data_IF_733221199629
#
_entry.id   IF_733221199629
#
_cell.length_a   1.000
_cell.length_b   1.000
_cell.length_c   1.000
_cell.angle_alpha   90.00
_cell.angle_beta   90.00
_cell.angle_gamma   90.00
#
_symmetry.space_group_name_H-M   'P 1'
#
loop_
_entity.id
_entity.type
_entity.pdbx_description
1 polymer ?
#
# COMPACT_ATOMS: atom_id res chain seq x y z
N UNK A 1 0.53 32.53 8.87
CA UNK A 1 -0.23 31.69 8.69
C UNK A 1 -0.94 31.72 7.27
N UNK A 2 -0.21 31.72 5.76
CA UNK A 2 -0.99 32.06 4.86
C UNK A 2 -1.99 30.96 4.65
N UNK A 3 -3.34 31.07 4.47
CA UNK A 3 -4.33 30.67 3.95
C UNK A 3 -4.16 29.82 2.60
N UNK A 4 -3.72 28.69 2.53
CA UNK A 4 -3.86 28.16 1.12
C UNK A 4 -4.86 28.36 0.73
N UNK A 5 -5.09 28.71 -1.24
CA UNK A 5 -6.06 28.65 -1.38
C UNK A 5 -7.08 26.97 -0.98
N UNK A 6 -8.30 27.17 -1.42
CA UNK A 6 -8.76 25.83 -0.81
C UNK A 6 -8.25 24.38 -1.90
N UNK A 7 -7.98 24.80 -2.90
CA UNK A 7 -8.03 24.21 -3.67
C UNK A 7 -6.43 23.45 -3.98
N UNK A 8 -5.22 23.94 -3.44
CA UNK A 8 -4.23 23.59 -3.13
C UNK A 8 -3.66 23.20 -1.43
N UNK A 9 -4.78 23.31 -1.21
CA UNK A 9 -5.17 22.47 0.61
C UNK A 9 -5.65 20.98 0.04
N UNK A 10 -6.86 21.08 -0.80
CA UNK A 10 -6.98 19.69 -1.15
C UNK A 10 -6.65 18.74 -2.08
N UNK A 11 -5.28 19.93 -2.80
CA UNK A 11 -4.61 19.21 -3.73
C UNK A 11 -2.86 18.26 -2.59
N UNK A 12 -2.90 19.03 -1.54
CA UNK A 12 -2.13 18.52 -0.85
C UNK A 12 -2.25 17.48 -0.60
N UNK A 13 -3.50 17.68 0.44
CA UNK A 13 -4.00 16.63 1.36
C UNK A 13 -4.35 15.23 0.61
N UNK A 14 -4.42 14.94 -0.88
CA UNK A 14 -5.06 14.22 -1.74
C UNK A 14 -3.45 13.84 -1.73
N UNK A 15 -2.13 14.31 -2.06
CA UNK A 15 -1.20 13.87 -2.60
C UNK A 15 -0.48 13.12 -1.14
N UNK A 16 -0.69 13.64 -0.17
CA UNK A 16 -0.20 12.70 0.80
C UNK A 16 -1.24 11.36 1.35
N UNK A 17 -2.62 11.56 1.40
CA UNK A 17 -3.73 10.25 0.83
C UNK A 17 -3.02 9.65 0.03
N UNK A 18 -2.63 9.97 -1.05
CA UNK A 18 -2.69 8.84 -2.28
C UNK A 18 -1.08 8.63 -1.70
N UNK A 19 -0.18 8.93 -1.37
CA UNK A 19 0.87 8.16 -0.90
C UNK A 19 1.33 7.44 0.05
N UNK A 20 0.35 8.05 1.17
CA UNK A 20 -0.47 6.84 2.57
C UNK A 20 -0.79 5.52 1.75
N UNK A 21 -2.23 5.81 1.01
CA UNK A 21 -2.59 4.46 0.50
C UNK A 21 -1.26 3.69 -0.45
N UNK A 22 -0.85 4.01 -1.14
CA UNK A 22 0.10 3.40 -1.96
C UNK A 22 1.89 2.73 -0.93
N UNK A 23 2.04 3.58 -0.07
CA UNK A 23 2.41 2.96 0.87
C UNK A 23 2.22 1.82 1.87
N UNK A 24 0.90 2.51 2.65
CA UNK A 24 0.02 0.74 3.04
C UNK A 24 0.09 -0.21 2.48
N UNK A 25 -0.01 0.07 0.98
CA UNK A 25 0.00 -1.10 0.42
C UNK A 25 0.93 -1.86 -0.08
N UNK A 26 2.31 -1.16 0.43
CA UNK A 26 3.51 -2.40 0.17
C UNK A 26 4.10 -2.44 2.23
N UNK A 27 3.24 -1.89 2.57
CA UNK A 27 3.23 -2.55 4.45
C UNK A 27 2.09 -3.68 4.55
N UNK A 28 1.25 -3.81 3.85
CA UNK A 28 0.28 -4.91 3.93
C UNK A 28 0.94 -6.35 4.20
N UNK A 29 1.66 -6.45 3.07
CA UNK A 29 2.12 -7.91 2.57
C UNK A 29 2.99 -8.43 4.18
N UNK A 30 3.85 -7.00 4.62
CA UNK A 30 4.92 -7.29 5.83
C UNK A 30 3.85 -7.69 7.42
N UNK A 31 2.74 -6.96 6.97
CA UNK A 31 1.55 -7.03 8.13
C UNK A 31 1.30 -8.66 8.03
N UNK A 32 0.99 -9.10 7.76
CA UNK A 32 0.88 -10.37 7.01
C UNK A 32 1.59 -11.48 7.59
N UNK A 33 3.05 -10.89 7.46
CA UNK A 33 4.41 -11.82 8.34
C UNK A 33 4.06 -11.61 9.65
N UNK A 34 3.79 -10.36 9.85
CA UNK A 34 4.03 -9.86 11.44
C UNK A 34 2.78 -10.78 12.52
N UNK A 35 1.77 -11.04 11.76
CA UNK A 35 0.99 -10.99 12.38
C UNK A 35 0.68 -12.85 12.58
N UNK A 36 1.92 -13.41 11.83
CA UNK A 36 1.88 -15.18 11.92
C UNK A 36 1.22 -15.37 10.70
N UNK A 37 0.69 -14.76 9.73
CA UNK A 37 -0.55 -15.25 8.76
C UNK A 37 0.30 -16.69 7.95
N UNK A 38 1.63 -16.60 7.87
CA UNK A 38 2.67 -17.65 7.18
C UNK A 38 2.71 -18.69 7.98
N UNK A 39 1.84 -19.08 9.19
CA UNK A 39 2.15 -20.27 9.89
C UNK A 39 0.95 -21.25 9.46
N UNK A 40 0.21 -20.98 8.58
CA UNK A 40 -0.81 -21.61 7.64
C UNK A 40 -0.39 -22.11 6.18
N UNK A 41 1.28 -21.55 5.88
CA UNK A 41 1.75 -22.00 4.76
C UNK A 41 2.57 -22.86 5.14
N UNK A 42 3.43 -23.95 4.28
CA UNK A 42 4.25 -24.60 4.71
C UNK A 42 5.83 -24.01 4.97
N UNK A 43 6.06 -24.29 6.30
CA UNK A 43 8.12 -23.80 6.01
C UNK A 43 8.91 -23.33 4.75
N UNK A 44 8.70 -24.50 3.76
CA UNK A 44 9.53 -24.55 2.31
C UNK A 44 8.56 -23.08 1.76
N UNK A 45 7.22 -22.92 1.51
CA UNK A 45 6.79 -21.74 0.98
C UNK A 45 7.08 -20.30 1.36
N UNK A 46 7.22 -20.32 3.06
CA UNK A 46 7.86 -19.01 3.72
C UNK A 46 9.02 -19.17 3.35
N UNK A 47 9.97 -19.93 3.19
CA UNK A 47 11.54 -19.61 3.10
C UNK A 47 11.86 -19.61 1.84
N UNK A 48 11.17 -19.61 0.53
CA UNK A 48 11.37 -19.64 -0.81
C UNK A 48 10.63 -17.95 -1.04
N UNK A 49 9.26 -18.02 -0.67
CA UNK A 49 8.59 -16.50 -1.29
C UNK A 49 8.88 -15.39 0.06
N UNK A 50 9.50 -15.29 1.02
CA UNK A 50 9.51 -14.46 1.80
C UNK A 50 10.68 -13.53 1.91
N UNK A 51 11.63 -14.17 1.39
CA UNK A 51 13.38 -13.55 1.25
C UNK A 51 13.21 -12.32 -0.14
N UNK A 52 12.67 -13.23 -1.28
CA UNK A 52 12.52 -12.26 -2.51
C UNK A 52 11.27 -11.19 -2.45
N UNK A 53 10.59 -11.33 -1.06
CA UNK A 53 9.34 -10.22 -1.00
C UNK A 53 10.04 -9.32 -0.05
N UNK A 54 10.71 -9.40 0.97
CA UNK A 54 11.25 -8.53 2.07
C UNK A 54 12.55 -7.46 1.06
N UNK A 55 12.96 -8.46 -0.06
CA UNK A 55 13.89 -7.70 -0.71
C UNK A 55 13.30 -6.82 -1.98
N UNK A 56 11.64 -6.61 -2.31
CA UNK A 56 11.11 -6.26 -3.09
C UNK A 56 10.37 -5.00 -2.64
N UNK A 57 9.81 -5.35 -1.56
CA UNK A 57 9.40 -4.19 -0.68
C UNK A 57 10.72 -3.25 -0.34
N UNK A 58 11.98 -3.83 0.17
CA UNK A 58 12.92 -2.95 0.84
C UNK A 58 13.38 -2.05 -0.06
N UNK A 59 13.41 -2.65 -1.44
CA UNK A 59 14.03 -2.04 -2.59
C UNK A 59 12.66 -1.09 -3.38
N UNK A 60 11.72 -1.38 -3.27
CA UNK A 60 10.41 -0.16 -3.45
C UNK A 60 10.62 1.20 -2.33
N UNK A 61 9.82 0.30 -0.91
CA UNK A 61 10.14 1.51 -0.23
C UNK A 61 11.65 2.61 -0.17
N UNK A 62 13.07 1.92 -0.53
CA UNK A 62 14.06 2.97 -0.63
C UNK A 62 13.69 3.69 -1.71
N UNK A 63 13.50 3.47 -2.84
CA UNK A 63 12.79 3.80 -4.20
C UNK A 63 11.87 4.87 -4.12
N UNK A 64 11.17 4.83 -3.28
CA UNK A 64 9.49 5.40 -2.64
C UNK A 64 10.39 7.02 -1.71
N UNK A 65 10.94 6.40 -1.21
CA UNK A 65 11.24 7.51 0.34
C UNK A 65 12.57 7.98 -0.21
N UNK A 66 13.38 7.34 -1.15
CA UNK A 66 14.53 7.95 -1.63
C UNK A 66 14.41 9.64 -1.96
N UNK A 67 15.22 10.60 -1.85
CA UNK A 67 14.99 12.07 -2.30
C UNK A 67 14.57 12.01 -3.60
N UNK A 68 14.64 12.66 -4.28
CA UNK A 68 14.40 12.63 -5.97
C UNK A 68 15.37 13.56 -6.58
N UNK A 69 16.46 12.41 -6.70
CA UNK A 69 17.62 12.92 -7.75
C UNK A 69 16.70 13.81 -9.13
N UNK A 70 17.17 14.72 -9.68
CA UNK A 70 17.21 15.00 -10.76
C UNK A 70 17.84 14.42 -12.17
N UNK A 71 18.65 13.07 -11.71
CA UNK A 71 18.87 12.48 -12.95
C UNK A 71 17.78 11.43 -13.21
N UNK A 72 17.58 11.03 -14.78
CA UNK A 72 16.66 10.24 -15.37
C UNK A 72 16.73 8.66 -14.71
N UNK A 73 15.68 8.28 -14.16
CA UNK A 73 15.93 6.88 -13.68
C UNK A 73 15.85 6.23 -14.76
N UNK A 74 17.17 5.09 -14.53
CA UNK A 74 17.60 4.26 -15.65
C UNK A 74 16.20 3.03 -15.86
N UNK A 75 16.08 2.43 -17.13
CA UNK A 75 14.85 1.39 -17.55
C UNK A 75 15.10 0.45 -16.70
N UNK A 76 16.59 -0.26 -16.26
CA UNK A 76 16.35 -1.29 -15.54
C UNK A 76 15.66 -1.19 -13.96
N UNK A 77 15.90 0.08 -13.67
CA UNK A 77 15.24 0.28 -12.47
C UNK A 77 14.04 0.42 -12.54
N UNK A 78 12.75 1.26 -13.40
CA UNK A 78 11.86 0.91 -13.69
C UNK A 78 11.34 -0.36 -13.60
N UNK A 79 12.24 -1.29 -14.26
CA UNK A 79 11.51 -2.96 -14.76
C UNK A 79 11.98 -3.77 -13.81
N UNK A 80 12.47 -3.22 -12.79
CA UNK A 80 12.59 -4.08 -11.07
C UNK A 80 11.73 -3.03 -10.28
N UNK A 81 11.23 -2.28 -10.64
CA UNK A 81 10.14 -1.84 -9.50
C UNK A 81 8.72 -2.14 -9.97
N UNK A 82 8.44 -2.37 -11.48
CA UNK A 82 7.43 -2.94 -12.01
C UNK A 82 7.48 -4.34 -11.24
N UNK A 83 7.90 -5.32 -11.44
CA UNK A 83 8.54 -6.78 -11.27
C UNK A 83 8.54 -6.87 -9.91
N UNK A 84 8.82 -6.13 -8.89
CA UNK A 84 8.84 -5.88 -7.46
C UNK A 84 7.28 -5.47 -6.65
N UNK A 85 6.48 -4.89 -8.23
CA UNK A 85 5.23 -4.35 -7.73
C UNK A 85 4.30 -5.33 -8.00
N UNK A 86 4.80 -6.33 -9.04
CA UNK A 86 3.99 -7.21 -9.08
C UNK A 86 4.21 -8.57 -8.62
N UNK A 87 5.37 -8.82 -8.02
CA UNK A 87 5.91 -9.85 -6.85
C UNK A 87 4.95 -9.43 -5.64
N UNK A 88 4.79 -8.36 -5.59
CA UNK A 88 4.31 -7.63 -3.64
C UNK A 88 2.39 -8.14 -4.23
N UNK A 89 2.02 -7.72 -5.08
CA UNK A 89 0.66 -7.84 -5.47
C UNK A 89 0.35 -9.78 -5.59
N UNK A 90 1.03 -10.01 -6.00
CA UNK A 90 0.65 -11.78 -6.38
C UNK A 90 0.75 -12.39 -5.03
N UNK A 91 1.73 -12.37 -3.88
CA UNK A 91 2.27 -12.40 -2.40
C UNK A 91 1.18 -12.18 -1.90
N UNK A 92 0.57 -11.20 -2.10
CA UNK A 92 -0.43 -10.35 -1.14
C UNK A 92 -1.62 -11.12 -1.51
N UNK A 93 -1.94 -11.24 -3.02
CA UNK A 93 -3.33 -12.08 -3.32
C UNK A 93 -3.13 -13.63 -2.88
N UNK A 94 -2.19 -14.08 -2.80
CA UNK A 94 -2.50 -15.81 -2.58
C UNK A 94 -2.14 -15.88 -0.86
N UNK A 95 -1.73 -14.72 0.00
CA UNK A 95 -1.58 -14.93 1.65
C UNK A 95 -3.02 -14.75 1.69
N UNK A 96 -3.98 -13.56 1.34
CA UNK A 96 -4.96 -13.33 1.74
C UNK A 96 -5.90 -13.83 0.88
N UNK A 97 -5.43 -15.39 0.06
CA UNK A 97 -6.26 -16.54 -0.85
C UNK A 97 -5.94 -17.64 -0.08
N UNK A 98 -5.12 -17.97 0.84
CA UNK A 98 -5.04 -19.18 1.86
C UNK A 98 -5.90 -19.45 3.20
N UNK A 99 -6.59 -18.33 3.38
CA UNK A 99 -7.55 -18.17 4.70
C UNK A 99 -8.93 -18.37 4.25
N UNK A 100 -9.44 -19.39 4.89
CA UNK A 100 -10.79 -20.01 4.97
C UNK A 100 -12.01 -18.77 4.38
N UNK A 101 -11.98 -17.95 4.45
CA UNK A 101 -13.07 -17.01 3.82
C UNK A 101 -13.19 -17.29 2.45
N UNK A 102 -14.56 -17.34 2.58
CA UNK A 102 -14.59 -17.58 0.76
C UNK A 102 -14.84 -16.09 0.44
N UNK A 103 -14.49 -15.45 -1.15
CA UNK A 103 -15.05 -14.54 -1.98
C UNK A 103 -15.12 -13.32 -1.46
N UNK A 104 -15.93 -12.37 -0.93
CA UNK A 104 -15.87 -11.12 -0.78
C UNK A 104 -15.27 -10.88 1.04
N UNK A 105 -15.27 -11.60 1.65
CA UNK A 105 -14.96 -11.22 2.95
C UNK A 105 -13.27 -11.43 3.10
N UNK A 106 -12.37 -11.97 2.13
CA UNK A 106 -11.05 -12.19 1.83
C UNK A 106 -10.70 -10.08 1.62
N UNK A 107 -11.54 -9.95 0.40
CA UNK A 107 -10.83 -8.09 0.21
C UNK A 107 -11.57 -7.38 1.00
N UNK A 108 -12.45 -7.46 1.75
CA UNK A 108 -13.11 -7.01 2.85
C UNK A 108 -11.86 -6.74 4.47
N UNK A 109 -11.48 -8.22 4.23
CA UNK A 109 -10.09 -8.33 5.59
C UNK A 109 -8.54 -7.71 5.26
N UNK A 110 -8.78 -7.57 3.68
CA UNK A 110 -7.61 -7.03 3.03
C UNK A 110 -7.21 -5.48 3.06
N UNK A 111 -8.98 -4.79 2.51
CA UNK A 111 -9.04 -3.47 2.39
C UNK A 111 -9.09 -2.89 3.93
N UNK A 112 -9.44 -3.72 5.57
CA UNK A 112 -9.39 -3.23 6.32
C UNK A 112 -7.88 -3.16 6.90
N UNK A 113 -7.09 -4.55 6.81
CA UNK A 113 -5.56 -4.40 7.15
C UNK A 113 -4.73 -3.28 6.53
N UNK A 114 -4.91 -2.62 4.67
CA UNK A 114 -4.35 -2.17 4.11
C UNK A 114 -4.49 -0.33 4.62
N UNK A 115 -6.10 -0.39 4.96
CA UNK A 115 -6.51 1.02 5.69
C UNK A 115 -5.86 1.41 6.79
N UNK A 116 -5.57 0.23 7.71
CA UNK A 116 -4.58 0.62 8.94
C UNK A 116 -3.33 0.77 8.50
N UNK A 117 -3.20 -0.03 8.04
CA UNK A 117 -1.50 0.24 7.28
C UNK A 117 -1.25 1.80 6.54
N UNK A 118 -2.44 1.73 5.52
CA UNK A 118 -2.38 3.24 5.10
C UNK A 118 -2.30 4.80 6.03
N UNK A 119 -3.30 4.55 7.21
CA UNK A 119 -3.26 5.66 8.34
C UNK A 119 -2.23 5.98 9.10
N UNK A 120 -1.49 4.53 9.07
CA UNK A 120 -0.50 4.70 10.22
C UNK A 120 0.79 5.51 9.57
N UNK A 121 0.59 4.92 8.30
CA UNK A 121 1.72 5.95 6.81
C UNK A 121 1.67 7.19 6.58
N UNK A 122 0.41 7.58 7.30
CA UNK A 122 0.19 9.24 7.18
C UNK A 122 0.78 10.00 7.60
N UNK A 123 1.04 9.89 8.77
CA UNK A 123 2.10 10.55 10.12
C UNK A 123 3.16 10.74 9.71
N UNK A 124 3.61 9.64 9.04
CA UNK A 124 5.44 9.08 8.78
C UNK A 124 5.68 10.14 7.83
N UNK A 125 4.92 10.11 6.76
CA UNK A 125 4.95 10.81 5.48
C UNK A 125 4.60 12.25 5.29
N UNK A 126 3.66 12.58 6.53
CA UNK A 126 3.08 14.13 6.89
C UNK A 126 4.21 14.72 7.38
N UNK A 127 5.09 14.01 8.83
CA UNK A 127 5.87 14.50 9.47
C UNK A 127 7.29 14.39 9.06
N UNK A 128 8.23 13.11 9.06
CA UNK A 128 9.14 12.69 8.68
C UNK A 128 9.43 12.92 7.16
N UNK A 129 8.76 12.78 6.17
CA UNK A 129 8.80 12.21 4.68
C UNK A 129 8.26 12.74 3.80
N UNK A 130 8.05 14.11 4.37
CA UNK A 130 7.83 15.13 3.13
C UNK A 130 8.59 15.32 1.82
N UNK A 131 9.69 15.05 2.02
CA UNK A 131 10.34 15.12 0.58
C UNK A 131 10.36 14.12 -0.36
N UNK A 132 10.02 13.36 0.38
CA UNK A 132 10.14 11.69 -0.36
C UNK A 132 9.63 11.67 -1.83
N UNK A 133 9.90 10.75 -2.91
CA UNK A 133 9.76 10.49 -4.44
C UNK A 133 8.58 10.89 -4.58
N UNK A 134 8.00 9.82 -3.41
CA UNK A 134 6.49 9.52 -3.54
C UNK A 134 5.62 10.68 -3.41
N UNK A 135 6.12 11.28 -2.50
CA UNK A 135 4.95 12.61 -2.24
C UNK A 135 5.03 13.55 -3.61
N UNK A 136 6.17 13.74 -3.79
CA UNK A 136 6.54 14.60 -4.95
C UNK A 136 5.61 14.20 -6.14
N UNK A 137 5.89 12.84 -6.24
CA UNK A 137 5.04 11.71 -7.51
C UNK A 137 3.77 12.47 -7.08
N UNK A 138 3.05 11.95 -6.51
CA UNK A 138 1.36 12.41 -6.04
C UNK A 138 1.39 13.57 -6.34
N UNK A 139 1.68 14.55 -5.48
CA UNK A 139 2.00 16.48 -5.51
C UNK A 139 1.78 16.53 -7.24
N UNK A 140 2.74 15.73 -8.02
CA UNK A 140 2.73 16.37 -9.33
C UNK A 140 1.77 15.56 -10.25
N UNK A 141 0.88 14.86 -9.65
CA UNK A 141 -0.21 14.26 -10.37
C UNK A 141 -1.40 15.26 -9.97
N UNK A 142 -2.07 15.10 -11.13
CA UNK A 142 -3.20 16.61 -11.33
C UNK A 142 -4.11 15.98 -10.66
N UNK A 143 -4.64 14.62 -10.96
CA UNK A 143 -5.54 13.04 -10.24
C UNK A 143 -5.41 12.84 -8.95
N UNK A 144 -4.62 13.50 -8.44
CA UNK A 144 -4.32 12.71 -6.52
C UNK A 144 -4.94 12.77 -5.99
N UNK A 145 -5.95 13.95 -5.52
CA UNK A 145 -7.05 14.35 -4.91
C UNK A 145 -8.29 13.01 -5.29
N UNK A 146 -8.67 12.62 -6.53
CA UNK A 146 -9.27 12.15 -7.33
C UNK A 146 -9.07 10.23 -7.04
N UNK A 147 -8.42 10.22 -7.26
CA UNK A 147 -7.47 8.95 -7.09
C UNK A 147 -7.76 8.43 -5.77
N UNK A 148 -7.39 9.31 -4.76
CA UNK A 148 -7.25 8.99 -3.31
C UNK A 148 -9.11 8.53 -2.74
N UNK A 149 -9.48 9.60 -3.05
CA UNK A 149 -11.02 9.47 -2.93
C UNK A 149 -11.27 8.33 -3.86
N UNK A 150 -11.12 7.92 -4.72
CA UNK A 150 -11.75 6.33 -5.31
C UNK A 150 -11.17 5.06 -4.39
N UNK A 151 -9.95 5.35 -4.30
CA UNK A 151 -9.43 4.23 -3.52
C UNK A 151 -9.69 4.14 -2.22
N UNK A 152 -10.34 5.25 -1.42
CA UNK A 152 -10.56 5.68 -0.06
C UNK A 152 -11.82 5.18 0.12
N UNK A 153 -12.81 4.99 -0.78
CA UNK A 153 -14.08 4.97 -1.16
C UNK A 153 -14.22 3.50 -1.13
N UNK A 154 -13.79 3.23 -2.00
CA UNK A 154 -13.56 1.41 -2.53
C UNK A 154 -13.10 0.66 -1.32
N UNK A 155 -12.04 0.88 -0.83
CA UNK A 155 -11.54 0.63 0.42
C UNK A 155 -12.20 0.67 1.58
N UNK A 156 -12.96 1.56 2.27
CA UNK A 156 -13.86 1.68 3.28
C UNK A 156 -15.27 1.09 2.72
N UNK A 157 -15.51 0.66 1.85
CA UNK A 157 -16.91 0.37 1.24
C UNK A 157 -16.73 -1.29 1.44
N UNK A 158 -15.33 -1.19 1.07
CA UNK A 158 -14.98 -3.14 0.87
C UNK A 158 -14.86 -3.19 3.06
N UNK A 159 -14.46 -2.42 3.35
CA UNK A 159 -14.07 -2.86 5.21
C UNK A 159 -15.15 -2.78 5.82
N UNK A 160 -16.16 -1.91 5.38
CA UNK A 160 -17.57 -1.79 5.86
C UNK A 160 -18.48 -3.10 5.65
N UNK A 161 -18.49 -3.02 4.04
CA UNK A 161 -19.45 -4.45 3.97
C UNK A 161 -18.68 -5.70 4.94
N UNK A 162 -17.51 -5.80 5.08
CA UNK A 162 -16.89 -6.92 5.28
C UNK A 162 -16.95 -7.24 7.22
N UNK A 163 -17.19 -6.05 7.79
CA UNK A 163 -17.07 -5.71 9.44
C UNK A 163 -19.22 -6.21 9.62
N UNK A 164 -20.00 -5.73 8.85
CA UNK A 164 -21.70 -5.72 8.87
C UNK A 164 -22.21 -7.10 7.95
N UNK A 165 -21.55 -7.94 6.89
CA UNK A 165 -21.78 -9.01 6.54
C UNK A 165 -21.29 -10.15 7.41
N UNK A 166 -22.38 -11.17 8.39
CA UNK A 166 -22.07 -12.50 9.11
C UNK A 166 -20.97 -12.81 7.90
N UNK A 167 -19.52 -13.20 8.92
CA UNK A 167 -18.69 -14.08 8.02
C UNK A 167 -19.20 -15.82 8.31
N UNK A 168 -19.79 -16.25 7.06
CA UNK A 168 -19.98 -17.61 7.16
C UNK A 168 -18.82 -18.37 6.97
N UNK A 169 -18.07 -18.98 7.65
CA UNK A 169 -17.13 -19.70 7.78
C UNK A 169 -17.53 -21.08 7.40
N UNK A 170 -17.52 -21.70 5.99
CA UNK A 170 -17.28 -23.00 5.95
C UNK A 170 -16.90 -23.91 6.69
#
# INVERSE_FOLDING_TARGET
MTLLPATETLRHMGAYGLASLITGLLLTPLSYIAVGVLGDFSPAFSLVLVPPLLASVLFLLHQLLSGASGTKTPTTRIIAAVASWGFVLFFTAIVSGARLQVGWGRLGGFCMLWLICSALALPVLALGLRNASLVRFTAGWRHSPRAFILFLAMAMGMAIHYLVTPQRFP
#
